data_IF_748660489300
#
_entry.id   IF_748660489300
#
_cell.length_a   1.000
_cell.length_b   1.000
_cell.length_c   1.000
_cell.angle_alpha   90.00
_cell.angle_beta   90.00
_cell.angle_gamma   90.00
#
_symmetry.space_group_name_H-M   'P 1'
#
loop_
_entity.id
_entity.type
_entity.pdbx_description
1 polymer ?
#
# COMPACT_ATOMS: atom_id res chain seq x y z
N UNK A 1 -5.72 -10.09 -0.84
CA UNK A 1 -5.38 -8.91 -0.32
C UNK A 1 -4.11 -8.34 -1.27
N UNK A 2 -4.69 -6.81 -1.51
CA UNK A 2 -3.96 -5.84 -2.25
C UNK A 2 -3.43 -5.02 -1.78
N UNK A 3 -1.94 -4.91 -1.73
CA UNK A 3 -0.86 -3.89 -0.89
C UNK A 3 -0.57 -2.65 -2.10
N UNK A 4 -0.91 -1.27 -1.88
CA UNK A 4 -0.50 -0.65 -2.79
C UNK A 4 0.87 0.28 -1.84
N UNK A 5 1.12 1.31 -2.65
CA UNK A 5 1.75 2.34 -2.34
C UNK A 5 1.77 3.61 -3.21
N UNK A 6 2.24 4.62 -2.65
CA UNK A 6 2.58 6.15 -3.19
C UNK A 6 3.51 6.04 -3.90
N UNK A 7 3.31 7.08 -5.11
CA UNK A 7 4.31 6.99 -6.14
C UNK A 7 5.93 7.87 -5.34
N UNK A 8 6.02 6.79 -4.22
CA UNK A 8 7.98 7.77 -4.56
C UNK A 8 8.43 6.37 -3.98
N UNK A 9 9.76 6.36 -3.85
CA UNK A 9 10.85 5.49 -3.57
C UNK A 9 10.16 4.47 -1.87
N UNK A 10 10.67 5.06 -1.13
CA UNK A 10 10.21 4.68 0.33
C UNK A 10 8.87 3.79 0.67
N UNK A 11 7.91 4.47 0.05
CA UNK A 11 6.54 3.98 0.18
C UNK A 11 6.50 2.54 -1.06
N UNK A 12 7.02 2.57 -2.05
CA UNK A 12 7.38 1.17 -2.13
C UNK A 12 8.59 0.10 -1.74
N UNK A 13 9.14 0.80 -1.29
CA UNK A 13 10.14 -0.29 -0.46
C UNK A 13 9.17 -0.44 0.99
N UNK A 14 8.27 -0.29 1.23
CA UNK A 14 7.60 -0.11 2.75
C UNK A 14 6.54 -1.00 2.52
N UNK A 15 5.93 -0.97 1.60
CA UNK A 15 4.59 -1.40 0.85
C UNK A 15 5.12 -3.31 0.81
N UNK A 16 6.11 -2.77 -0.18
CA UNK A 16 7.05 -4.51 -0.19
C UNK A 16 7.39 -5.20 0.88
N UNK A 17 7.83 -4.85 2.06
CA UNK A 17 8.05 -5.35 3.54
C UNK A 17 6.94 -5.42 3.81
N UNK A 18 5.89 -4.92 3.88
CA UNK A 18 3.99 -5.47 4.11
C UNK A 18 3.85 -6.60 3.51
N UNK A 19 4.25 -6.69 2.11
CA UNK A 19 3.59 -7.60 1.04
C UNK A 19 4.33 -8.88 2.07
N UNK A 20 5.54 -9.02 2.28
CA UNK A 20 6.26 -10.42 2.05
C UNK A 20 6.16 -10.55 3.51
N UNK A 21 5.87 -9.65 4.60
CA UNK A 21 5.57 -10.30 5.93
C UNK A 21 4.07 -10.91 5.89
N UNK A 22 3.13 -9.97 5.47
CA UNK A 22 1.81 -11.00 5.15
C UNK A 22 2.06 -12.25 4.18
N UNK A 23 2.55 -12.19 3.11
CA UNK A 23 3.27 -13.83 2.38
C UNK A 23 3.84 -14.48 3.22
N UNK A 24 4.77 -14.01 4.31
CA UNK A 24 5.46 -14.99 5.19
C UNK A 24 4.37 -15.60 6.58
N UNK A 25 3.03 -14.58 6.54
CA UNK A 25 1.90 -15.11 7.55
C UNK A 25 1.10 -16.41 6.74
N UNK A 26 0.80 -16.43 5.63
CA UNK A 26 0.51 -17.36 4.78
C UNK A 26 -1.00 -16.32 4.02
N UNK A 27 -0.77 -15.33 3.84
CA UNK A 27 -1.92 -14.27 2.74
C UNK A 27 -1.25 -14.94 1.70
N UNK A 28 -2.22 -14.87 0.94
CA UNK A 28 -1.81 -14.55 -0.90
C UNK A 28 -1.86 -12.71 -1.06
N UNK A 29 -1.04 -12.51 -1.66
CA UNK A 29 -0.70 -10.52 -2.10
C UNK A 29 -0.61 -10.38 -3.22
N UNK A 30 -1.61 -9.79 -3.62
CA UNK A 30 -1.21 -8.46 -4.88
C UNK A 30 -0.43 -7.45 -4.47
N UNK A 31 0.23 -6.88 -5.44
CA UNK A 31 1.24 -5.76 -5.33
C UNK A 31 0.36 -4.73 -6.18
N UNK A 32 0.15 -3.54 -6.04
CA UNK A 32 -0.18 -2.19 -6.64
C UNK A 32 0.38 -0.56 -6.53
N UNK A 33 1.72 -1.01 -7.30
CA UNK A 33 2.73 -0.26 -6.27
C UNK A 33 2.41 1.44 -7.49
N UNK A 34 2.68 2.74 -7.14
CA UNK A 34 3.32 3.41 -7.78
C UNK A 34 1.88 3.97 -8.38
N UNK A 35 0.54 3.74 -7.45
CA UNK A 35 -0.12 4.84 -7.29
C UNK A 35 -0.26 6.42 -7.02
N UNK A 36 -0.78 7.31 -7.96
CA UNK A 36 -0.53 8.64 -7.61
C UNK A 36 -1.01 9.00 -6.17
N UNK A 37 -0.06 10.30 -5.16
CA UNK A 37 -0.27 10.11 -3.75
C UNK A 37 -1.43 10.65 -3.97
N UNK A 38 -2.31 11.48 -4.38
CA UNK A 38 -3.71 12.31 -4.41
C UNK A 38 -5.04 10.99 -4.71
N UNK A 39 -4.74 9.93 -5.30
CA UNK A 39 -5.32 9.31 -5.11
C UNK A 39 -5.42 7.82 -4.62
N UNK A 40 -3.98 7.40 -4.02
CA UNK A 40 -4.42 6.23 -3.05
C UNK A 40 -5.15 6.45 -1.82
N UNK A 41 -5.36 7.10 -1.51
CA UNK A 41 -6.78 7.07 -0.13
C UNK A 41 -7.91 6.90 -0.45
N UNK A 42 -8.10 7.14 -1.89
CA UNK A 42 -9.89 7.03 -2.25
C UNK A 42 -9.47 5.28 -2.90
N UNK A 43 -8.30 4.91 -3.58
CA UNK A 43 -8.54 3.25 -4.09
C UNK A 43 -8.36 2.58 -2.79
N UNK A 44 -8.21 3.02 -1.63
CA UNK A 44 -8.03 2.50 -0.19
C UNK A 44 -9.89 2.50 0.28
N UNK A 45 -10.25 3.22 -0.16
CA UNK A 45 -11.66 3.46 0.35
C UNK A 45 -12.83 2.73 -0.67
N UNK A 46 -12.63 2.58 -1.69
CA UNK A 46 -12.99 1.93 -3.08
C UNK A 46 -12.65 0.61 -2.72
N UNK A 47 -11.99 -0.16 -1.70
CA UNK A 47 -11.46 -1.33 -2.07
C UNK A 47 -10.42 -1.11 -3.19
N UNK A 48 -9.97 -0.88 -3.87
CA UNK A 48 -9.08 -1.17 -5.14
C UNK A 48 -7.53 -1.78 -4.29
N UNK A 49 -7.05 -1.03 -3.48
CA UNK A 49 -5.85 -1.49 -2.26
C UNK A 49 -7.20 -1.47 -0.80
N UNK A 50 -6.03 -2.48 -0.32
CA UNK A 50 -6.70 -2.90 1.12
C UNK A 50 -5.40 -2.39 2.26
N UNK A 51 -4.56 -2.37 1.86
CA UNK A 51 -3.12 -2.06 2.99
C UNK A 51 -1.99 -0.74 1.56
N UNK A 52 -1.79 0.30 2.50
CA UNK A 52 -0.97 0.78 1.81
C UNK A 52 -0.13 1.85 2.98
N UNK A 53 1.25 1.56 3.26
CA UNK A 53 1.62 2.75 3.91
C UNK A 53 1.46 4.48 4.13
N UNK A 54 1.01 4.65 5.22
CA UNK A 54 1.14 5.83 5.32
C UNK A 54 1.43 6.63 6.77
N UNK A 55 1.99 8.09 6.52
CA UNK A 55 2.34 9.01 7.43
C UNK A 55 1.59 10.19 8.10
N UNK A 56 1.72 10.55 9.42
CA UNK A 56 0.80 11.03 10.13
C UNK A 56 0.50 12.67 9.92
N UNK A 57 1.46 12.83 9.29
CA UNK A 57 1.12 14.15 8.84
C UNK A 57 0.59 14.42 7.66
N UNK A 58 -0.11 13.91 6.70
CA UNK A 58 -0.75 13.57 5.67
C UNK A 58 -1.84 12.88 5.70
N UNK A 59 -2.22 11.85 6.87
CA UNK A 59 -3.43 11.39 6.98
C UNK A 59 -3.90 12.05 8.32
N UNK A 60 -3.42 13.65 8.64
CA UNK A 60 -4.43 13.95 9.51
C UNK A 60 -5.59 15.26 8.89
#
# INVERSE_FOLDING_TARGET
MIIGSKDFTENEIVAEIYALALEDAGFTVERRMNIASSVIHTSLVSGEVELYPEYTGTGL
#
